data_IF_684019093461
#
_entry.id   IF_684019093461
#
_cell.length_a   1.000
_cell.length_b   1.000
_cell.length_c   1.000
_cell.angle_alpha   90.00
_cell.angle_beta   90.00
_cell.angle_gamma   90.00
#
_symmetry.space_group_name_H-M   'P 1'
#
loop_
_entity.id
_entity.type
_entity.pdbx_description
1 polymer ?
#
# COMPACT_ATOMS: atom_id res chain seq x y z
N UNK A 1 -14.04 -13.18 -4.30
CA UNK A 1 -14.33 -11.47 -3.82
C UNK A 1 -14.51 -10.96 -5.15
N UNK A 2 -15.28 -10.47 -6.15
CA UNK A 2 -14.67 -9.52 -7.52
C UNK A 2 -13.50 -8.86 -7.76
N UNK A 3 -13.01 -8.08 -6.48
CA UNK A 3 -12.59 -6.78 -6.52
C UNK A 3 -11.14 -7.41 -6.44
N UNK A 4 -11.01 -8.42 -5.77
CA UNK A 4 -9.31 -9.37 -5.38
C UNK A 4 -9.62 -10.64 -6.25
N UNK A 5 -10.22 -10.49 -7.20
CA UNK A 5 -10.03 -11.17 -8.12
C UNK A 5 -8.85 -11.40 -9.07
N UNK A 6 -8.14 -12.03 -9.91
CA UNK A 6 -6.99 -11.78 -10.96
C UNK A 6 -7.43 -10.95 -11.23
N UNK A 7 -7.55 -9.36 -11.23
CA UNK A 7 -7.63 -8.34 -11.89
C UNK A 7 -6.13 -7.04 -11.42
N UNK A 8 -5.75 -6.05 -12.84
CA UNK A 8 -4.72 -5.55 -13.09
C UNK A 8 -4.85 -4.91 -11.68
N UNK A 9 -6.11 -4.38 -10.97
CA UNK A 9 -5.90 -2.95 -10.38
C UNK A 9 -5.19 -2.84 -9.29
N UNK A 10 -5.58 -3.96 -7.82
CA UNK A 10 -4.78 -4.05 -6.64
C UNK A 10 -3.97 -4.17 -6.41
N UNK A 11 -3.02 -5.14 -7.49
CA UNK A 11 -1.97 -5.66 -8.47
C UNK A 11 -0.86 -4.58 -8.67
N UNK A 12 -1.12 -3.77 -9.70
CA UNK A 12 -0.09 -2.59 -9.81
C UNK A 12 -0.49 -1.44 -8.68
N UNK A 13 -1.49 -1.33 -7.88
CA UNK A 13 -1.04 -0.24 -7.07
C UNK A 13 -0.18 -0.69 -5.74
N UNK A 14 -0.21 -2.18 -5.34
CA UNK A 14 1.01 -2.75 -5.25
C UNK A 14 2.06 -2.15 -5.33
N UNK A 15 2.11 -2.87 -6.78
CA UNK A 15 3.52 -2.53 -6.99
C UNK A 15 4.23 -1.00 -6.83
N UNK A 16 3.46 0.02 -7.54
CA UNK A 16 3.59 0.69 -7.02
C UNK A 16 4.17 1.64 -5.70
N UNK A 17 3.28 1.04 -5.09
CA UNK A 17 3.18 1.44 -3.71
C UNK A 17 4.62 0.91 -3.30
N UNK A 18 5.29 -0.38 -3.37
CA UNK A 18 6.20 -1.06 -3.14
C UNK A 18 7.17 -0.24 -3.67
N UNK A 19 7.68 0.14 -5.02
CA UNK A 19 8.50 0.59 -5.78
C UNK A 19 9.01 1.78 -4.66
N UNK A 20 7.60 3.04 -4.60
CA UNK A 20 7.92 4.34 -3.66
C UNK A 20 8.45 3.75 -2.02
N UNK A 21 7.89 2.88 -1.73
CA UNK A 21 9.08 2.49 -0.29
C UNK A 21 10.18 2.01 -0.47
N UNK A 22 10.88 1.35 -1.38
CA UNK A 22 12.01 1.10 -1.46
C UNK A 22 12.50 2.27 -1.91
N UNK A 23 12.62 3.15 -2.68
CA UNK A 23 12.88 4.65 -2.62
C UNK A 23 13.24 5.24 -1.07
N UNK A 24 11.98 5.04 -0.61
CA UNK A 24 11.79 5.71 0.39
C UNK A 24 12.89 5.27 1.82
N UNK A 25 13.36 4.05 1.46
CA UNK A 25 14.28 2.97 1.88
C UNK A 25 15.79 3.74 1.58
N UNK A 26 15.80 3.63 0.70
CA UNK A 26 16.97 4.40 0.04
C UNK A 26 17.38 5.16 0.69
N UNK A 27 16.28 6.57 0.62
CA UNK A 27 16.59 7.80 1.26
C UNK A 27 16.97 7.72 3.12
N UNK A 28 16.60 7.06 3.39
CA UNK A 28 16.34 6.55 4.92
C UNK A 28 17.93 5.92 5.26
N UNK A 29 18.27 5.13 4.71
CA UNK A 29 19.54 4.41 5.09
C UNK A 29 20.95 6.20 4.77
N UNK A 30 20.73 6.22 3.29
CA UNK A 30 21.22 7.20 3.43
C UNK A 30 21.85 8.32 4.20
N UNK A 31 20.37 9.03 4.72
CA UNK A 31 20.62 9.85 5.39
C UNK A 31 21.09 9.34 6.69
N UNK A 32 21.32 8.14 7.07
CA UNK A 32 21.13 7.16 8.53
C UNK A 32 22.79 6.90 8.07
N UNK A 33 23.30 6.96 7.30
CA UNK A 33 24.85 6.52 6.61
C UNK A 33 25.51 8.01 7.29
N UNK A 34 24.84 9.06 6.44
CA UNK A 34 25.33 10.63 6.41
C UNK A 34 24.42 11.63 6.75
N UNK A 35 23.82 11.98 8.08
CA UNK A 35 22.78 12.86 8.04
C UNK A 35 23.17 14.26 7.36
N UNK A 36 24.40 14.67 6.77
CA UNK A 36 24.25 15.84 5.96
C UNK A 36 23.98 15.60 4.71
N UNK A 37 23.54 14.56 4.57
CA UNK A 37 22.76 14.29 3.22
C UNK A 37 21.36 14.75 3.43
N UNK A 38 20.39 14.88 4.14
CA UNK A 38 19.06 15.08 4.25
C UNK A 38 18.97 16.02 3.52
N UNK A 39 17.45 15.63 3.08
CA UNK A 39 17.11 16.60 1.84
C UNK A 39 15.15 16.86 2.34
N UNK A 40 15.05 18.02 2.47
CA UNK A 40 13.73 17.74 2.73
C UNK A 40 12.44 17.96 0.86
N UNK A 41 13.33 18.22 0.13
CA UNK A 41 12.33 18.73 -1.33
C UNK A 41 12.64 16.89 -1.54
N UNK A 42 14.27 16.17 -1.45
CA UNK A 42 14.22 15.17 -1.68
C UNK A 42 13.11 14.02 -1.17
N UNK A 43 13.06 14.11 0.22
CA UNK A 43 11.86 13.07 0.60
C UNK A 43 10.61 13.47 0.26
N UNK A 44 10.27 14.94 0.05
CA UNK A 44 8.35 15.13 -0.39
C UNK A 44 8.67 14.77 -1.63
N UNK A 45 9.48 14.44 -2.54
CA UNK A 45 9.27 14.26 -3.96
C UNK A 45 9.26 12.97 -3.99
N UNK A 46 9.80 11.96 -3.21
CA UNK A 46 9.81 10.30 -3.16
C UNK A 46 8.08 10.17 -2.31
N UNK A 47 7.84 10.73 -1.42
CA UNK A 47 6.08 10.74 -0.92
C UNK A 47 5.60 11.04 -1.82
N UNK A 48 5.67 12.43 -2.39
CA UNK A 48 4.53 12.79 -3.38
C UNK A 48 4.27 11.54 -4.53
N UNK A 49 5.77 11.18 -5.04
CA UNK A 49 5.26 9.93 -6.43
C UNK A 49 4.52 8.77 -6.18
N UNK A 50 4.30 8.31 -4.89
CA UNK A 50 3.29 7.01 -4.61
C UNK A 50 2.41 7.50 -3.76
N UNK A 51 2.04 8.83 -3.21
CA UNK A 51 0.93 9.67 -2.35
C UNK A 51 -0.61 8.86 -2.91
N UNK A 52 -0.83 9.42 -4.07
CA UNK A 52 -2.16 9.15 -5.05
C UNK A 52 -2.13 7.68 -4.64
N UNK A 53 -1.53 6.82 -5.40
CA UNK A 53 -1.98 5.27 -5.65
C UNK A 53 -2.20 4.77 -4.15
N UNK A 54 -1.07 5.14 -2.78
CA UNK A 54 -1.12 4.67 -1.95
C UNK A 54 -2.89 5.01 -0.97
N UNK A 55 -3.01 6.55 -1.37
CA UNK A 55 -3.84 7.00 -0.47
C UNK A 55 -5.46 6.17 -1.08
N UNK A 56 -5.31 6.42 -2.88
CA UNK A 56 -6.09 5.76 -3.16
C UNK A 56 -6.50 4.22 -3.09
N UNK A 57 -5.51 3.31 -2.96
CA UNK A 57 -5.75 2.20 -2.90
C UNK A 57 -6.19 1.85 -1.56
N UNK A 58 -5.71 2.60 -0.42
CA UNK A 58 -6.31 2.27 1.08
C UNK A 58 -8.16 2.85 0.84
N UNK A 59 -8.16 3.46 0.13
CA UNK A 59 -10.02 4.05 0.12
C UNK A 59 -10.78 2.78 -0.17
N UNK A 60 -9.87 2.44 -1.50
CA UNK A 60 -10.77 1.21 -1.83
C UNK A 60 -10.49 -0.71 -1.00
N UNK A 61 -9.26 -0.71 -0.40
CA UNK A 61 -9.61 -1.58 0.36
C UNK A 61 -10.51 -1.21 1.49
N UNK A 62 -10.29 -0.16 2.22
CA UNK A 62 -11.73 -0.06 3.10
C UNK A 62 -13.38 -0.47 2.66
N UNK A 63 -13.44 0.08 1.40
CA UNK A 63 -15.15 0.11 0.53
C UNK A 63 -15.38 -1.80 0.36
N UNK A 64 -14.13 -2.55 0.14
CA UNK A 64 -14.12 -3.53 -0.29
C UNK A 64 -13.76 -4.45 0.99
N UNK A 65 -13.54 -4.54 1.72
CA UNK A 65 -12.88 -5.58 2.80
C UNK A 65 -13.59 -4.81 4.47
N UNK A 66 -14.65 -3.76 3.96
CA UNK A 66 -15.47 -3.44 5.41
C UNK A 66 -16.08 -4.98 5.14
N UNK A 67 -17.17 -4.91 6.67
CA UNK A 67 -17.70 -6.17 6.84
C UNK A 67 -19.18 -6.31 6.22
N UNK A 68 -20.15 -5.13 5.68
CA UNK A 68 -20.88 -5.32 4.68
C UNK A 68 -20.32 -5.88 3.69
N UNK A 69 -19.27 -6.01 3.24
CA UNK A 69 -18.83 -6.31 2.05
C UNK A 69 -18.33 -7.68 1.66
N UNK A 70 -17.63 -7.89 2.87
CA UNK A 70 -16.77 -9.14 2.96
C UNK A 70 -17.88 -10.43 3.33
N UNK A 71 -19.05 -10.19 4.42
CA UNK A 71 -20.12 -10.62 4.37
C UNK A 71 -21.01 -11.67 3.31
N UNK A 72 -20.79 -11.23 2.04
CA UNK A 72 -21.25 -11.19 1.14
C UNK A 72 -20.92 -12.88 0.32
N UNK A 73 -19.64 -12.81 0.72
CA UNK A 73 -18.88 -13.81 -0.23
C UNK A 73 -17.85 -14.15 1.13
N UNK A 74 -17.60 -14.10 2.57
CA UNK A 74 -17.11 -14.93 3.12
C UNK A 74 -18.14 -15.61 4.42
N UNK A 75 -17.89 -16.47 4.69
CA UNK A 75 -18.08 -16.91 6.20
C UNK A 75 -17.23 -16.40 7.49
N UNK A 76 -17.86 -16.44 8.73
CA UNK A 76 -16.93 -16.19 9.67
C UNK A 76 -16.27 -17.24 10.16
N UNK A 77 -16.01 -18.60 9.62
CA UNK A 77 -15.53 -19.85 9.96
C UNK A 77 -14.54 -19.48 8.81
N UNK A 78 -14.43 -18.95 7.90
CA UNK A 78 -13.14 -18.57 6.73
C UNK A 78 -12.49 -17.58 6.75
N UNK A 79 -12.96 -16.90 7.65
CA UNK A 79 -12.22 -15.30 7.98
C UNK A 79 -11.40 -15.92 9.30
N UNK A 80 -12.02 -16.32 9.64
CA UNK A 80 -11.02 -16.75 11.32
C UNK A 80 -10.26 -17.87 10.99
N UNK A 81 -9.96 -18.47 9.46
CA UNK A 81 -9.02 -19.45 8.92
C UNK A 81 -7.71 -18.38 8.17
N UNK A 82 -8.03 -17.08 7.65
CA UNK A 82 -6.94 -16.22 7.88
C UNK A 82 -5.97 -16.55 7.99
N UNK A 83 -4.57 -17.06 8.41
CA UNK A 83 -3.77 -16.66 8.60
C UNK A 83 -3.26 -15.19 8.82
N UNK A 84 -2.79 -14.53 10.00
CA UNK A 84 -2.56 -13.45 10.28
C UNK A 84 -1.11 -13.52 11.01
#
# INVERSE_FOLDING_TARGET
>A
MPSFAENEQHLESHKKIHDGLEELGKIIRKVYDDQSTYSPSELRACMDGFREPLMRHLDEEVNDLRAENMRKYWTKEEVRAIPI
#
